data_IF_408535243806
#
_entry.id   IF_408535243806
#
_cell.length_a   1.000
_cell.length_b   1.000
_cell.length_c   1.000
_cell.angle_alpha   90.00
_cell.angle_beta   90.00
_cell.angle_gamma   90.00
#
_symmetry.space_group_name_H-M   'P 1'
#
loop_
_entity.id
_entity.type
_entity.pdbx_description
1 polymer ?
#
# COMPACT_ATOMS: atom_id res chain seq x y z
N UNK A 1 12.03 5.98 17.29
CA UNK A 1 11.91 7.02 16.43
C UNK A 1 11.24 6.85 14.93
N UNK A 2 10.12 6.85 15.55
CA UNK A 2 8.47 6.46 14.69
C UNK A 2 8.42 7.21 13.86
N UNK A 3 9.12 8.62 13.59
CA UNK A 3 8.84 9.28 12.51
C UNK A 3 8.22 9.43 10.88
N UNK A 4 9.47 8.37 10.41
CA UNK A 4 9.55 8.03 9.10
C UNK A 4 8.30 7.56 8.41
N UNK A 5 7.63 5.93 9.12
CA UNK A 5 6.57 5.12 8.87
C UNK A 5 4.89 6.74 8.58
N UNK A 6 4.96 7.35 9.70
CA UNK A 6 3.85 8.64 9.30
C UNK A 6 3.84 9.44 8.28
N UNK A 7 4.61 9.64 8.14
CA UNK A 7 5.27 10.58 6.70
C UNK A 7 4.33 9.50 5.39
N UNK A 8 5.10 8.50 5.13
CA UNK A 8 5.01 7.42 4.46
C UNK A 8 3.22 6.94 3.80
N UNK A 9 2.74 6.85 5.22
CA UNK A 9 1.49 6.44 5.52
C UNK A 9 0.74 7.67 4.48
N UNK A 10 1.17 9.09 4.91
CA UNK A 10 0.10 10.31 4.48
C UNK A 10 0.40 10.44 2.96
N UNK A 11 1.32 9.91 2.48
CA UNK A 11 1.57 9.73 0.86
C UNK A 11 0.91 8.81 0.24
N UNK A 12 0.67 7.37 1.20
CA UNK A 12 0.06 6.24 0.59
C UNK A 12 -1.30 6.34 0.68
N UNK A 13 -2.07 5.97 -0.62
CA UNK A 13 -3.62 5.81 -0.34
C UNK A 13 -3.95 4.49 -1.22
N UNK A 14 -4.96 4.14 -0.24
CA UNK A 14 -5.39 2.64 -0.23
C UNK A 14 -6.67 2.99 -1.07
N UNK A 15 -6.93 2.48 -2.46
CA UNK A 15 -8.24 2.39 -2.76
C UNK A 15 -8.53 0.77 -2.47
N UNK A 16 -9.97 0.63 -2.69
CA UNK A 16 -10.74 -0.65 -2.44
C UNK A 16 -11.55 -0.32 -3.65
N UNK A 17 -11.72 -1.12 -4.52
CA UNK A 17 -12.68 -1.99 -5.71
C UNK A 17 -13.18 -3.38 -5.59
N UNK A 18 -14.58 -3.71 -6.43
CA UNK A 18 -15.12 -4.85 -6.00
C UNK A 18 -14.43 -6.08 -6.05
N UNK A 19 -13.41 -5.83 -6.74
CA UNK A 19 -11.96 -6.94 -6.92
C UNK A 19 -10.67 -6.84 -6.05
N UNK A 20 -10.28 -5.61 -6.08
CA UNK A 20 -9.12 -5.67 -5.77
C UNK A 20 -9.00 -4.25 -5.05
N UNK A 21 -7.74 -4.57 -4.06
CA UNK A 21 -7.19 -3.06 -2.91
C UNK A 21 -6.28 -2.73 -3.47
N UNK A 22 -5.80 -1.77 -3.95
CA UNK A 22 -4.67 -0.64 -4.58
C UNK A 22 -4.43 0.00 -3.99
N UNK A 23 -2.49 -0.19 -3.46
CA UNK A 23 -2.29 0.73 -2.82
C UNK A 23 -1.18 1.95 -3.57
N UNK A 24 -1.90 2.39 -3.89
CA UNK A 24 -1.15 3.86 -4.26
C UNK A 24 -0.01 4.34 -3.75
N UNK A 25 1.31 4.24 -4.50
CA UNK A 25 2.60 5.40 -3.91
C UNK A 25 3.33 5.92 -4.92
N UNK A 26 3.62 7.44 -4.27
CA UNK A 26 4.91 8.00 -4.95
C UNK A 26 5.82 7.37 -5.49
N UNK A 27 6.52 7.72 -6.51
CA UNK A 27 7.65 7.32 -7.17
C UNK A 27 8.85 7.15 -6.03
N UNK A 28 8.78 8.44 -5.53
CA UNK A 28 9.84 8.60 -4.50
C UNK A 28 9.75 7.65 -3.02
N UNK A 29 8.43 7.17 -2.83
CA UNK A 29 7.92 6.05 -1.84
C UNK A 29 7.76 4.64 -2.22
N UNK A 30 8.52 4.64 -3.43
CA UNK A 30 8.29 2.69 -3.84
C UNK A 30 9.31 2.36 -2.95
N UNK A 31 10.80 3.27 -2.45
CA UNK A 31 11.60 2.70 -1.85
C UNK A 31 10.96 2.06 -0.33
N UNK A 32 9.81 2.58 0.36
CA UNK A 32 9.23 1.72 1.15
C UNK A 32 8.26 0.92 0.88
N UNK A 33 8.16 0.31 -0.31
CA UNK A 33 7.17 -1.30 -0.61
C UNK A 33 8.52 -1.77 -0.37
N UNK A 34 8.25 -2.46 0.67
CA UNK A 34 9.58 -3.91 1.07
C UNK A 34 8.47 -4.64 1.48
N UNK A 35 9.52 -6.02 1.57
CA UNK A 35 8.39 -7.44 2.05
C UNK A 35 7.06 -7.14 3.41
N UNK A 36 7.45 -6.09 4.61
CA UNK A 36 6.57 -5.77 5.39
C UNK A 36 5.49 -5.25 5.05
N UNK A 37 5.48 -4.44 3.84
CA UNK A 37 4.47 -3.65 3.26
C UNK A 37 3.70 -4.41 2.37
N UNK A 38 3.98 -5.23 1.40
CA UNK A 38 3.59 -6.27 0.68
C UNK A 38 2.79 -7.38 1.44
N UNK A 39 3.16 -8.02 2.56
CA UNK A 39 2.49 -8.67 3.43
C UNK A 39 1.43 -8.16 3.90
N UNK A 40 1.58 -7.04 4.52
CA UNK A 40 0.51 -6.53 5.09
C UNK A 40 -0.65 -6.16 4.13
N UNK A 41 -0.34 -5.56 2.52
CA UNK A 41 -1.29 -5.43 1.60
C UNK A 41 -1.65 -6.86 1.36
N UNK A 42 -1.05 -7.84 1.14
CA UNK A 42 -1.70 -9.22 1.37
C UNK A 42 -2.76 -9.63 2.77
N UNK A 43 -2.40 -9.67 3.16
CA UNK A 43 -3.46 -9.97 4.82
C UNK A 43 -4.69 -8.94 4.68
N UNK A 44 -4.55 -7.75 3.83
CA UNK A 44 -5.62 -6.60 4.12
C UNK A 44 -6.58 -7.25 3.14
N UNK A 45 -5.75 -7.78 1.64
CA UNK A 45 -6.74 -7.38 0.53
C UNK A 45 -7.33 -9.06 1.11
N UNK A 46 -6.80 -10.56 1.41
CA UNK A 46 -7.41 -10.97 2.22
C UNK A 46 -8.77 -10.86 3.07
N UNK A 47 -8.27 -10.07 3.80
CA UNK A 47 -9.61 -10.10 4.47
C UNK A 47 -10.50 -9.50 3.73
N UNK A 48 -10.92 -8.79 3.06
CA UNK A 48 -11.39 -8.24 1.72
C UNK A 48 -12.12 -8.95 1.19
N UNK A 49 -11.38 -10.23 0.68
CA UNK A 49 -11.67 -11.61 -0.23
C UNK A 49 -11.26 -10.60 -1.68
N UNK A 50 -10.79 -9.95 -1.83
CA UNK A 50 -9.71 -9.12 -2.86
C UNK A 50 -8.15 -9.22 -3.46
N UNK A 51 -7.71 -8.85 -4.85
CA UNK A 51 -6.94 -9.26 -4.60
C UNK A 51 -6.05 -8.06 -4.69
N UNK A 52 -4.39 -8.20 -3.97
CA UNK A 52 -3.78 -6.96 -4.05
C UNK A 52 -2.90 -5.82 -4.99
N UNK A 53 -2.88 -4.86 -5.17
CA UNK A 53 -2.26 -4.32 -6.04
C UNK A 53 -1.57 -3.28 -5.94
N UNK A 54 -0.58 -2.77 -5.83
CA UNK A 54 0.43 -1.93 -6.20
C UNK A 54 -0.18 -1.02 -7.41
N UNK A 55 0.28 0.69 -7.16
CA UNK A 55 -0.22 1.07 -8.31
C UNK A 55 0.86 2.74 -8.18
N UNK A 56 1.86 3.05 -8.61
CA UNK A 56 2.46 4.33 -8.88
C UNK A 56 1.57 5.32 -9.13
N UNK A 57 1.72 6.57 -8.46
CA UNK A 57 0.84 7.65 -8.81
C UNK A 57 1.71 8.33 -9.35
N UNK A 58 2.09 9.66 -10.40
CA UNK A 58 2.75 10.35 -11.14
C UNK A 58 1.49 10.77 -11.64
#
# INVERSE_FOLDING_TARGET
LSGGVADALVASHVAIDATTLTLGLEPDNLALYGEAVERRLKTLAAAFGRTPKVATRG
#
